data_IF_466479767622
#
_entry.id   IF_466479767622
#
_cell.length_a   1.000
_cell.length_b   1.000
_cell.length_c   1.000
_cell.angle_alpha   90.00
_cell.angle_beta   90.00
_cell.angle_gamma   90.00
#
_symmetry.space_group_name_H-M   'P 1'
#
loop_
_entity.id
_entity.type
_entity.pdbx_description
1 polymer ?
#
# COMPACT_ATOMS: atom_id res chain seq x y z
N UNK A 1 0.90 1.80 60.10
CA UNK A 1 -0.38 1.27 59.86
C UNK A 1 -0.43 0.00 58.69
N UNK A 2 -1.12 -0.66 58.75
CA UNK A 2 -0.67 -2.29 57.98
C UNK A 2 -2.20 -2.00 57.46
N UNK A 3 -1.89 -1.46 55.76
CA UNK A 3 -3.04 -2.57 54.81
C UNK A 3 -3.35 -3.81 54.69
N UNK A 4 -4.44 -4.51 55.04
CA UNK A 4 -4.35 -5.69 55.12
C UNK A 4 -5.13 -5.58 53.40
N UNK A 5 -4.09 -6.45 52.47
CA UNK A 5 -4.28 -7.29 51.10
C UNK A 5 -5.72 -8.04 51.05
N UNK A 6 -6.48 -7.13 49.97
CA UNK A 6 -7.93 -7.75 49.57
C UNK A 6 -7.46 -8.96 48.42
N UNK A 7 -7.31 -10.44 49.00
CA UNK A 7 -6.80 -11.36 48.45
C UNK A 7 -8.81 -12.14 47.32
N UNK A 8 -9.57 -11.53 47.95
CA UNK A 8 -10.54 -11.92 47.76
C UNK A 8 -11.15 -11.44 46.02
N UNK A 9 -10.80 -9.60 45.45
CA UNK A 9 -11.05 -9.42 44.36
C UNK A 9 -10.06 -9.70 43.20
N UNK A 10 -8.72 -10.01 43.82
CA UNK A 10 -7.90 -10.93 42.73
C UNK A 10 -8.18 -12.30 42.37
N UNK A 11 -8.96 -12.98 43.07
CA UNK A 11 -9.70 -14.31 42.99
C UNK A 11 -10.75 -14.31 41.48
N UNK A 12 -11.78 -13.61 42.04
CA UNK A 12 -12.95 -13.19 41.31
C UNK A 12 -12.46 -12.72 39.70
N UNK A 13 -11.67 -11.84 39.91
CA UNK A 13 -11.14 -11.40 38.61
C UNK A 13 -10.86 -12.30 37.57
N UNK A 14 -9.67 -13.46 38.18
CA UNK A 14 -8.72 -14.06 37.36
C UNK A 14 -10.05 -15.22 36.97
N UNK A 15 -11.40 -15.73 38.08
CA UNK A 15 -11.80 -16.42 37.34
C UNK A 15 -12.80 -15.98 36.56
N UNK A 16 -12.94 -15.31 36.11
CA UNK A 16 -13.73 -14.25 35.15
C UNK A 16 -13.14 -14.34 33.65
N UNK A 17 -11.76 -14.05 33.62
CA UNK A 17 -10.80 -14.05 32.37
C UNK A 17 -11.20 -14.94 32.23
N UNK A 18 -11.05 -16.64 32.64
CA UNK A 18 -10.55 -18.05 32.36
C UNK A 18 -12.29 -18.10 31.16
N UNK A 19 -13.34 -18.15 31.93
CA UNK A 19 -14.73 -18.32 31.70
C UNK A 19 -15.16 -17.45 30.00
N UNK A 20 -14.33 -16.07 30.00
CA UNK A 20 -14.41 -15.48 28.72
C UNK A 20 -13.66 -16.41 27.19
N UNK A 21 -12.37 -16.49 27.98
CA UNK A 21 -11.54 -17.47 27.00
C UNK A 21 -12.05 -18.83 26.21
N UNK A 22 -13.01 -19.64 27.14
CA UNK A 22 -13.81 -20.75 26.59
C UNK A 22 -14.57 -20.39 26.25
N UNK A 23 -15.73 -19.58 26.38
CA UNK A 23 -16.78 -19.27 25.27
C UNK A 23 -16.18 -19.07 24.07
N UNK A 24 -15.18 -18.51 23.50
CA UNK A 24 -14.94 -18.03 22.47
C UNK A 24 -13.82 -19.06 21.19
N UNK A 25 -13.62 -20.13 21.90
CA UNK A 25 -12.98 -21.14 21.26
C UNK A 25 -14.44 -21.95 20.43
N UNK A 26 -15.30 -21.90 21.32
CA UNK A 26 -16.76 -22.85 21.26
C UNK A 26 -17.46 -22.03 19.18
N UNK A 27 -17.28 -20.65 19.37
CA UNK A 27 -18.30 -20.41 18.26
C UNK A 27 -17.60 -20.44 17.18
N UNK A 28 -15.84 -20.60 16.92
CA UNK A 28 -15.31 -20.75 15.93
C UNK A 28 -14.92 -22.43 15.17
N UNK A 29 -15.90 -23.19 15.60
CA UNK A 29 -15.76 -24.71 14.96
C UNK A 29 -17.03 -25.05 14.67
N UNK A 30 -18.02 -23.81 14.53
CA UNK A 30 -19.47 -24.47 14.40
C UNK A 30 -19.87 -23.87 13.09
N UNK A 31 -18.66 -23.31 12.29
CA UNK A 31 -19.39 -23.13 10.46
C UNK A 31 -19.05 -24.47 9.57
N UNK A 32 -20.00 -24.37 9.22
CA UNK A 32 -20.01 -25.60 7.82
C UNK A 32 -19.22 -25.13 6.44
N UNK A 33 -18.41 -25.92 6.23
CA UNK A 33 -17.83 -25.67 4.62
C UNK A 33 -18.44 -25.27 3.41
N UNK A 34 -18.73 -25.09 2.96
CA UNK A 34 -19.53 -24.69 1.60
C UNK A 34 -19.00 -25.56 0.71
N UNK A 35 -19.71 -27.01 0.41
CA UNK A 35 -19.25 -27.79 -1.41
C UNK A 35 -19.68 -27.18 -1.97
N UNK A 36 -19.19 -27.00 -3.01
CA UNK A 36 -19.25 -26.04 -4.16
C UNK A 36 -19.29 -27.56 -5.11
N UNK A 37 -20.72 -28.11 -5.16
CA UNK A 37 -20.57 -29.27 -6.29
C UNK A 37 -20.40 -29.10 -7.59
N UNK A 38 -19.08 -29.04 -8.54
CA UNK A 38 -19.32 -28.91 -9.43
C UNK A 38 -20.25 -29.97 -10.79
N UNK A 39 -21.18 -29.33 -11.13
CA UNK A 39 -21.70 -31.14 -11.82
C UNK A 39 -21.41 -30.75 -13.20
N UNK A 40 -20.51 -31.69 -14.03
CA UNK A 40 -19.90 -31.83 -15.07
C UNK A 40 -21.23 -32.82 -15.83
N UNK A 41 -21.77 -32.08 -17.20
CA UNK A 41 -21.97 -32.42 -18.08
C UNK A 41 -21.58 -31.97 -19.18
N UNK A 42 -21.23 -32.66 -21.03
CA UNK A 42 -20.64 -32.32 -21.51
C UNK A 42 -21.49 -31.76 -23.01
N UNK A 43 -22.29 -30.57 -23.00
CA UNK A 43 -22.64 -30.43 -24.17
C UNK A 43 -22.22 -30.00 -25.15
N UNK A 44 -21.70 -30.39 -26.11
CA UNK A 44 -21.02 -29.81 -27.49
C UNK A 44 -22.20 -29.35 -28.01
N UNK A 45 -21.65 -27.69 -28.29
CA UNK A 45 -22.62 -26.90 -29.06
C UNK A 45 -21.24 -26.52 -30.51
N UNK A 46 -21.80 -26.75 -31.63
CA UNK A 46 -21.73 -26.33 -32.72
C UNK A 46 -21.44 -24.84 -32.70
N UNK A 47 -20.07 -23.80 -33.28
CA UNK A 47 -19.84 -22.93 -33.68
C UNK A 47 -20.61 -22.56 -34.71
N UNK A 48 -21.40 -21.52 -34.96
CA UNK A 48 -21.61 -21.02 -36.63
C UNK A 48 -20.75 -19.70 -36.91
N UNK A 49 -20.00 -19.76 -37.49
CA UNK A 49 -18.73 -18.48 -38.09
C UNK A 49 -19.57 -17.02 -38.29
N UNK A 50 -18.98 -16.42 -37.23
CA UNK A 50 -18.95 -14.86 -37.23
C UNK A 50 -18.28 -14.29 -38.14
N UNK A 51 -18.18 -13.57 -39.33
CA UNK A 51 -17.31 -13.05 -40.13
C UNK A 51 -16.94 -11.76 -39.38
N UNK A 52 -15.67 -11.57 -38.95
CA UNK A 52 -15.20 -10.52 -38.35
C UNK A 52 -15.16 -9.26 -39.22
N UNK A 53 -16.29 -8.70 -38.60
CA UNK A 53 -16.22 -6.50 -39.09
C UNK A 53 -14.55 -6.30 -38.14
N UNK A 54 -13.64 -6.08 -38.56
CA UNK A 54 -12.70 -5.15 -37.71
C UNK A 54 -13.21 -3.84 -37.38
N UNK A 55 -14.39 -3.44 -36.75
CA UNK A 55 -14.03 -2.00 -36.22
C UNK A 55 -13.04 -1.63 -35.56
N UNK A 56 -12.12 -0.77 -35.98
CA UNK A 56 -10.99 -0.31 -35.39
C UNK A 56 -10.88 0.00 -34.01
N UNK A 57 -10.68 -0.45 -33.11
CA UNK A 57 -10.31 -0.09 -31.76
C UNK A 57 -10.33 1.72 -31.17
N UNK A 58 -11.32 2.59 -31.08
CA UNK A 58 -11.47 3.62 -30.56
C UNK A 58 -11.07 3.72 -29.07
N UNK A 59 -9.78 3.39 -29.22
CA UNK A 59 -8.53 3.28 -27.79
C UNK A 59 -9.41 4.56 -27.08
N UNK A 60 -10.29 5.18 -26.58
CA UNK A 60 -10.53 6.26 -25.79
C UNK A 60 -9.84 5.57 -24.69
N UNK A 61 -8.39 5.94 -24.83
CA UNK A 61 -7.58 5.38 -23.33
C UNK A 61 -7.42 6.84 -22.90
N UNK A 62 -7.71 6.91 -21.66
CA UNK A 62 -8.15 8.20 -20.61
C UNK A 62 -6.99 8.96 -20.79
N UNK A 63 -6.69 10.19 -20.47
CA UNK A 63 -5.57 11.11 -20.47
C UNK A 63 -4.99 10.35 -18.85
N UNK A 64 -3.94 9.79 -18.71
CA UNK A 64 -3.13 9.25 -17.52
C UNK A 64 -2.47 10.14 -16.76
N UNK A 65 -2.92 10.74 -16.52
CA UNK A 65 -2.33 11.30 -15.64
C UNK A 65 -0.87 11.06 -14.57
N UNK A 66 0.63 12.11 -14.97
CA UNK A 66 1.99 10.92 -14.62
C UNK A 66 2.44 11.97 -13.89
N UNK A 67 2.99 11.69 -12.63
CA UNK A 67 3.95 12.93 -11.74
C UNK A 67 5.16 11.51 -11.57
N UNK A 68 6.33 11.86 -11.73
CA UNK A 68 7.48 11.26 -11.05
C UNK A 68 8.76 12.05 -10.32
N UNK A 69 8.70 11.63 -9.37
CA UNK A 69 9.76 12.13 -8.25
C UNK A 69 10.24 11.20 -7.37
N UNK A 70 12.20 11.37 -6.93
CA UNK A 70 12.58 10.61 -6.04
C UNK A 70 12.40 9.38 -6.39
N UNK A 71 12.64 9.09 -7.49
CA UNK A 71 12.47 7.37 -8.30
C UNK A 71 10.68 6.74 -8.23
N UNK A 72 9.93 7.50 -7.44
CA UNK A 72 8.70 7.29 -7.27
C UNK A 72 7.41 7.73 -8.73
N UNK A 73 7.39 6.99 -9.43
CA UNK A 73 6.63 7.53 -10.80
C UNK A 73 4.97 6.92 -10.30
N UNK A 74 4.26 7.71 -10.28
CA UNK A 74 2.78 8.32 -9.72
C UNK A 74 1.66 8.16 -11.15
N UNK A 75 0.94 7.10 -11.27
CA UNK A 75 -0.23 7.63 -12.62
C UNK A 75 -1.54 7.79 -11.84
N UNK A 76 -2.36 8.68 -12.12
CA UNK A 76 -3.88 8.38 -12.30
C UNK A 76 -4.53 7.70 -13.19
N UNK A 77 -4.95 6.78 -12.39
CA UNK A 77 -5.82 5.84 -13.25
C UNK A 77 -7.20 5.61 -13.58
N UNK A 78 -7.65 6.19 -12.67
CA UNK A 78 -9.42 6.78 -12.54
C UNK A 78 -9.28 7.71 -11.25
N UNK A 79 -10.55 8.91 -11.64
CA UNK A 79 -10.95 9.69 -11.22
C UNK A 79 -12.53 9.52 -11.00
N UNK A 80 -13.50 9.30 -10.00
CA UNK A 80 -14.94 8.96 -10.13
C UNK A 80 -15.58 9.65 -9.00
N UNK A 81 -16.76 10.02 -9.28
CA UNK A 81 -17.88 10.30 -8.75
C UNK A 81 -18.34 9.09 -8.18
N UNK A 82 -17.98 8.92 -6.67
CA UNK A 82 -19.02 7.80 -5.87
C UNK A 82 -20.56 8.37 -5.20
N UNK A 83 -21.02 7.29 -4.89
CA UNK A 83 -22.82 7.41 -4.14
C UNK A 83 -21.94 8.39 -2.79
N UNK A 84 -20.98 8.25 -2.22
CA UNK A 84 -19.98 9.34 -0.55
C UNK A 84 -19.30 10.19 -1.27
N UNK A 85 -19.10 10.46 -2.64
CA UNK A 85 -18.15 11.39 -2.69
C UNK A 85 -17.30 11.28 -3.88
N UNK A 86 -15.98 11.31 -3.54
CA UNK A 86 -15.16 11.07 -4.81
C UNK A 86 -14.03 9.76 -4.58
N UNK A 87 -13.81 8.97 -5.56
CA UNK A 87 -12.59 8.27 -5.45
C UNK A 87 -11.40 8.50 -6.77
N UNK A 88 -10.44 8.35 -6.33
CA UNK A 88 -9.39 8.50 -7.37
C UNK A 88 -8.46 7.03 -7.06
N UNK A 89 -8.15 6.53 -8.06
CA UNK A 89 -7.40 5.80 -8.16
C UNK A 89 -5.58 6.14 -8.75
N UNK A 90 -4.84 5.40 -8.48
CA UNK A 90 -3.77 5.30 -8.75
C UNK A 90 -2.33 3.80 -8.59
N UNK A 91 -1.58 4.02 -9.59
CA UNK A 91 -0.68 2.81 -9.82
C UNK A 91 0.89 3.80 -9.83
N UNK A 92 1.57 3.41 -8.16
CA UNK A 92 2.53 4.11 -8.38
C UNK A 92 4.09 2.77 -8.38
N UNK A 93 5.18 3.56 -8.36
CA UNK A 93 6.63 2.87 -8.42
C UNK A 93 6.69 2.17 -6.85
N UNK A 94 7.09 0.85 -6.71
CA UNK A 94 7.52 0.70 -5.41
C UNK A 94 9.38 0.14 -5.33
N UNK A 95 10.01 0.91 -4.16
CA UNK A 95 11.20 0.65 -4.56
C UNK A 95 12.09 -0.59 -3.86
N UNK A 96 11.35 -1.49 -3.37
CA UNK A 96 11.74 -2.14 -2.57
C UNK A 96 10.55 -3.27 -2.40
N UNK A 97 10.87 -4.72 -1.92
CA UNK A 97 9.66 -5.54 -1.92
C UNK A 97 8.97 -5.12 -0.11
N UNK A 98 9.41 -4.05 0.52
CA UNK A 98 7.87 -3.70 1.50
C UNK A 98 7.33 -3.03 1.53
N UNK A 99 5.98 -3.26 2.36
CA UNK A 99 4.90 -3.28 1.61
C UNK A 99 4.73 -1.25 1.85
N UNK A 100 4.73 -0.88 0.63
CA UNK A 100 4.50 0.65 0.46
C UNK A 100 3.22 1.26 0.42
N UNK A 101 3.00 2.18 1.41
CA UNK A 101 1.32 3.08 1.42
C UNK A 101 1.69 4.78 0.91
N UNK A 102 0.73 4.81 -0.12
CA UNK A 102 0.31 6.42 -0.39
C UNK A 102 -0.07 6.78 0.99
N UNK A 103 1.07 8.41 1.02
CA UNK A 103 0.33 9.20 2.14
C UNK A 103 -0.43 10.25 0.86
N UNK A 104 -1.89 10.16 0.46
CA UNK A 104 -2.71 10.79 -0.05
C UNK A 104 -3.24 12.12 0.87
N UNK A 105 -3.14 14.02 0.04
CA UNK A 105 -3.05 14.75 0.24
C UNK A 105 -4.81 14.54 0.25
N UNK A 106 -5.21 16.22 0.95
CA UNK A 106 -6.73 16.64 0.93
C UNK A 106 -6.92 16.50 -0.69
N UNK A 107 -8.01 16.65 -1.60
CA UNK A 107 -8.23 17.04 -2.18
C UNK A 107 -8.95 18.89 -2.71
N UNK A 108 -8.56 19.94 -3.52
CA UNK A 108 -8.88 20.87 -3.41
C UNK A 108 -10.11 21.01 -4.47
N UNK A 109 -11.33 21.46 -4.70
CA UNK A 109 -12.65 21.73 -5.83
C UNK A 109 -13.11 23.16 -5.33
N UNK A 110 -13.12 23.94 -6.61
CA UNK A 110 -14.16 25.58 -6.19
C UNK A 110 -13.57 26.04 -4.77
N UNK A 111 -13.96 26.36 -3.69
CA UNK A 111 -14.11 26.67 -2.56
C UNK A 111 -13.20 25.32 -1.36
N UNK A 112 -13.52 24.62 -1.65
CA UNK A 112 -13.80 22.96 -0.94
C UNK A 112 -12.57 22.51 -1.11
N UNK A 113 -12.08 21.88 0.25
CA UNK A 113 -11.27 21.30 0.93
C UNK A 113 -11.68 19.84 1.66
N UNK A 114 -11.54 18.64 1.08
CA UNK A 114 -11.58 17.27 1.74
C UNK A 114 -11.07 16.59 2.10
N UNK A 115 -10.32 16.51 3.07
CA UNK A 115 -9.32 15.36 3.93
C UNK A 115 -9.78 13.71 3.48
N UNK A 116 -8.66 12.79 2.82
CA UNK A 116 -8.94 11.56 2.34
C UNK A 116 -9.36 11.30 3.58
N UNK A 117 -10.76 9.72 3.02
CA UNK A 117 -11.59 9.15 3.90
C UNK A 117 -10.96 7.67 4.30
N UNK A 118 -10.76 7.12 3.13
CA UNK A 118 -10.26 5.81 3.21
C UNK A 118 -9.19 5.82 1.73
N UNK A 119 -8.06 4.83 2.28
CA UNK A 119 -7.32 4.38 1.31
C UNK A 119 -7.15 2.99 1.29
N UNK A 120 -7.60 2.13 -0.13
CA UNK A 120 -7.62 0.86 -0.19
C UNK A 120 -6.93 0.43 -1.34
N UNK A 121 -6.33 -0.67 -1.44
CA UNK A 121 -5.40 -1.58 -2.91
C UNK A 121 -6.81 -2.33 -3.74
N UNK A 122 -5.39 -2.31 -4.41
CA UNK A 122 -6.27 -3.46 -6.15
C UNK A 122 -5.03 -4.49 -5.84
N UNK A 123 -6.02 -5.31 -6.16
CA UNK A 123 -5.55 -7.04 -6.45
C UNK A 123 -4.22 -6.66 -7.69
N UNK A 124 -3.35 -7.44 -7.67
CA UNK A 124 -2.15 -7.21 -8.74
C UNK A 124 -0.96 -6.42 -8.32
N UNK A 125 -0.31 -6.10 -6.94
CA UNK A 125 0.81 -5.81 -6.55
C UNK A 125 1.61 -6.32 -7.69
N UNK A 126 3.02 -6.06 -7.47
CA UNK A 126 3.68 -6.69 -8.24
C UNK A 126 5.49 -6.06 -7.74
N UNK A 127 5.65 -6.81 -6.70
CA UNK A 127 6.86 -6.31 -5.15
C UNK A 127 8.13 -5.99 -6.27
N UNK A 128 8.87 -5.56 -5.98
CA UNK A 128 10.83 -5.31 -6.23
C UNK A 128 10.91 -6.66 -5.91
N UNK A 129 12.02 -6.96 -7.14
CA UNK A 129 13.19 -8.25 -7.13
C UNK A 129 13.97 -7.95 -6.71
N UNK A 130 14.44 -6.47 -6.93
CA UNK A 130 16.34 -6.32 -7.00
C UNK A 130 16.80 -5.81 -7.92
N UNK A 131 15.89 -5.97 -9.19
CA UNK A 131 16.55 -5.87 -10.81
C UNK A 131 15.54 -4.66 -10.80
N UNK A 132 14.08 -5.31 -11.06
CA UNK A 132 12.90 -4.39 -11.37
C UNK A 132 12.54 -3.46 -10.07
N UNK A 133 11.86 -2.45 -10.24
CA UNK A 133 11.54 -1.52 -9.50
C UNK A 133 9.76 -2.11 -9.09
N UNK A 134 8.86 -2.72 -8.20
CA UNK A 134 8.05 -3.45 -8.15
C UNK A 134 6.64 -1.71 -8.29
N UNK A 135 5.57 -1.98 -8.24
CA UNK A 135 3.88 -1.87 -9.00
C UNK A 135 3.00 -2.23 -7.83
N UNK A 136 2.82 -1.10 -7.19
CA UNK A 136 1.07 -0.87 -6.45
C UNK A 136 0.51 -0.32 -6.55
N UNK A 137 -1.19 -0.48 -6.44
CA UNK A 137 -2.08 0.27 -7.00
C UNK A 137 -2.75 0.38 -5.51
N UNK A 138 -3.62 1.45 -5.71
CA UNK A 138 -4.63 1.92 -5.00
C UNK A 138 -5.61 2.83 -5.10
N UNK A 139 -6.76 3.35 -4.41
CA UNK A 139 -7.45 3.65 -4.48
C UNK A 139 -7.93 4.92 -2.95
N UNK A 140 -8.42 6.07 -3.19
CA UNK A 140 -8.45 7.39 -1.88
C UNK A 140 -9.58 7.95 -2.65
N UNK A 141 -10.33 7.83 -0.97
CA UNK A 141 -12.33 7.95 -0.99
C UNK A 141 -11.82 9.29 -0.29
N UNK A 142 -12.44 9.98 -0.64
CA UNK A 142 -12.74 11.37 -0.04
C UNK A 142 -14.58 11.56 -0.09
N UNK A 143 -14.96 11.61 1.35
CA UNK A 143 -16.49 11.88 1.73
C UNK A 143 -17.10 13.46 1.60
N UNK A 144 -17.87 13.59 0.47
CA UNK A 144 -18.72 14.68 0.11
C UNK A 144 -20.22 14.35 0.04
N UNK A 145 -20.21 15.10 1.22
CA UNK A 145 -22.50 15.01 1.66
C UNK A 145 -22.98 15.90 0.29
N UNK A 146 -22.72 16.62 -0.36
CA UNK A 146 -23.31 17.42 -1.56
C UNK A 146 -22.47 17.07 -3.00
N UNK A 147 -22.86 16.23 -3.37
CA UNK A 147 -22.06 15.57 -4.44
C UNK A 147 -22.27 16.59 -5.61
N UNK A 148 -23.75 17.47 -5.92
CA UNK A 148 -23.53 18.54 -6.80
C UNK A 148 -22.93 19.56 -6.44
N UNK A 149 -22.30 20.07 -5.56
CA UNK A 149 -20.77 20.73 -5.41
C UNK A 149 -19.37 20.30 -5.77
N UNK A 150 -19.70 19.20 -6.49
CA UNK A 150 -18.44 18.60 -7.02
C UNK A 150 -17.99 19.22 -8.42
N UNK A 151 -16.76 20.04 -8.44
CA UNK A 151 -16.67 20.64 -9.67
C UNK A 151 -15.55 20.59 -9.87
N UNK A 152 -15.33 20.36 -11.12
CA UNK A 152 -14.27 20.02 -12.13
C UNK A 152 -13.26 21.84 -12.63
N UNK A 153 -12.18 21.81 -12.58
CA UNK A 153 -10.90 20.99 -11.97
C UNK A 153 -10.60 20.39 -10.53
N UNK A 154 -9.96 19.14 -10.12
CA UNK A 154 -10.18 19.27 -8.81
C UNK A 154 -8.43 19.03 -8.73
N UNK A 155 -7.42 19.35 -7.84
CA UNK A 155 -6.25 19.44 -7.35
C UNK A 155 -6.30 18.31 -6.29
N UNK A 156 -5.51 17.03 -6.83
CA UNK A 156 -5.38 15.74 -5.91
C UNK A 156 -3.76 16.20 -5.70
N UNK A 157 -3.10 15.13 -4.56
CA UNK A 157 -1.76 15.36 -4.20
C UNK A 157 -1.60 13.78 -3.41
N UNK A 158 -0.32 13.23 -3.45
CA UNK A 158 0.10 12.68 -2.65
C UNK A 158 1.44 13.02 -1.89
N UNK A 159 1.43 13.07 -1.05
CA UNK A 159 2.39 14.17 0.14
C UNK A 159 3.90 13.23 -0.09
N UNK A 160 3.57 11.87 0.53
CA UNK A 160 4.89 10.89 1.18
C UNK A 160 4.58 9.15 0.35
N UNK A 161 5.41 8.20 0.43
CA UNK A 161 5.52 6.93 0.72
C UNK A 161 6.18 6.34 1.67
N UNK A 162 5.42 5.75 2.29
CA UNK A 162 5.90 4.92 3.48
C UNK A 162 5.92 3.32 3.56
N UNK A 163 6.71 2.51 3.90
CA UNK A 163 6.55 1.55 4.54
C UNK A 163 7.04 1.01 5.35
N UNK A 164 5.85 0.36 6.57
CA UNK A 164 6.44 0.03 8.10
C UNK A 164 7.24 -0.54 7.92
N UNK A 165 8.02 -0.85 8.88
CA UNK A 165 8.24 -2.53 8.99
C UNK A 165 7.44 -3.61 9.15
N UNK A 166 7.80 -4.72 8.99
CA UNK A 166 7.33 -5.74 8.81
C UNK A 166 7.31 -6.83 9.91
N UNK A 167 5.86 -7.16 11.01
CA UNK A 167 5.93 -7.41 12.02
C UNK A 167 7.18 -8.82 12.40
N UNK A 168 7.12 -9.50 11.36
CA UNK A 168 7.94 -10.90 10.81
C UNK A 168 9.55 -10.77 10.86
N UNK A 169 10.17 -9.46 10.76
CA UNK A 169 11.35 -9.62 10.83
C UNK A 169 12.10 -8.32 11.76
N UNK A 170 12.68 -8.92 12.16
CA UNK A 170 13.52 -7.94 13.01
C UNK A 170 13.80 -6.52 12.32
N UNK A 171 14.45 -5.40 13.02
CA UNK A 171 14.60 -3.71 12.40
C UNK A 171 15.94 -4.48 11.46
N UNK A 172 17.01 -5.49 11.62
CA UNK A 172 18.00 -5.63 10.51
C UNK A 172 18.05 -6.49 9.78
N UNK A 173 16.53 -7.45 10.23
CA UNK A 173 16.23 -8.65 8.37
C UNK A 173 15.77 -7.56 7.99
N UNK A 174 14.74 -6.55 8.26
CA UNK A 174 13.56 -5.74 7.41
C UNK A 174 14.87 -5.15 6.16
N UNK A 175 15.77 -3.95 6.88
CA UNK A 175 16.78 -3.39 5.98
C UNK A 175 17.42 -4.36 5.11
N UNK A 176 17.86 -5.50 5.20
CA UNK A 176 18.59 -6.19 4.62
C UNK A 176 17.46 -7.18 3.33
N UNK A 177 16.42 -7.18 3.71
CA UNK A 177 15.39 -7.07 3.00
C UNK A 177 15.55 -6.28 1.98
N UNK A 178 14.72 -5.13 2.19
CA UNK A 178 14.84 -3.67 1.44
C UNK A 178 16.08 -3.90 0.39
N UNK A 179 17.27 -4.18 0.66
CA UNK A 179 18.44 -3.65 0.11
C UNK A 179 18.60 -4.81 -1.04
N UNK A 180 18.07 -6.00 -0.58
CA UNK A 180 17.76 -7.24 -1.47
C UNK A 180 17.41 -7.29 -2.60
N UNK A 181 16.42 -6.28 -2.61
CA UNK A 181 15.05 -6.00 -3.50
C UNK A 181 14.75 -4.90 -3.83
N UNK A 182 15.72 -3.73 -3.92
CA UNK A 182 15.80 -2.62 -4.25
C UNK A 182 16.24 -2.39 -5.59
N UNK A 183 16.33 -2.15 -6.32
CA UNK A 183 17.38 -2.41 -7.55
C UNK A 183 18.50 -1.67 -7.88
N UNK A 184 18.35 -0.07 -6.68
CA UNK A 184 19.22 0.57 -6.98
C UNK A 184 20.81 0.43 -5.46
N UNK A 185 20.15 -0.48 -4.66
CA UNK A 185 20.78 -1.03 -3.98
C UNK A 185 21.70 -2.28 -4.24
N UNK A 186 21.02 -3.00 -5.46
CA UNK A 186 21.69 -3.75 -6.08
C UNK A 186 22.51 -3.83 -7.14
N UNK A 187 22.10 -2.33 -8.29
CA UNK A 187 23.19 -1.89 -8.80
C UNK A 187 24.38 -1.40 -8.62
N UNK A 188 24.51 -0.42 -7.56
CA UNK A 188 25.40 0.10 -6.41
C UNK A 188 26.15 -1.06 -5.47
N UNK A 189 25.61 -2.70 -5.42
CA UNK A 189 26.41 -3.43 -4.48
C UNK A 189 26.54 -2.38 -3.20
N UNK A 190 25.60 -2.22 -2.60
CA UNK A 190 25.23 -1.68 -1.37
C UNK A 190 25.51 -2.54 -0.50
N UNK A 191 26.69 -2.74 1.01
CA UNK A 191 26.59 -3.57 1.73
C UNK A 191 26.54 -2.51 2.93
N UNK A 192 26.53 -3.41 3.87
CA UNK A 192 25.58 -2.86 5.32
C UNK A 192 26.33 -3.52 6.57
N UNK A 193 26.58 -2.90 7.81
CA UNK A 193 26.31 -3.20 8.92
C UNK A 193 25.40 -2.93 9.62
N UNK A 194 24.55 -3.81 10.39
CA UNK A 194 23.31 -3.32 11.19
C UNK A 194 23.55 -3.76 12.59
N UNK A 195 23.09 -2.90 13.04
CA UNK A 195 23.20 -3.67 14.80
C UNK A 195 22.01 -3.20 15.23
N UNK A 196 20.81 -3.91 15.75
CA UNK A 196 20.16 -4.00 16.60
C UNK A 196 20.11 -3.88 18.53
N UNK A 197 19.64 -2.19 18.67
CA UNK A 197 19.44 -1.62 19.85
C UNK A 197 18.37 -2.43 20.66
N UNK A 198 18.07 -2.40 22.21
CA UNK A 198 17.43 -3.16 22.80
C UNK A 198 15.93 -2.25 23.33
N UNK A 199 16.01 -0.92 22.53
CA UNK A 199 14.71 -0.33 22.28
C UNK A 199 14.24 -0.79 21.02
N UNK A 200 14.35 -1.55 20.44
CA UNK A 200 13.92 -1.88 18.92
C UNK A 200 14.49 -0.52 17.71
N UNK A 201 15.23 -0.17 18.11
CA UNK A 201 15.56 0.74 17.33
C UNK A 201 16.62 -0.24 16.69
N UNK A 202 17.50 0.42 15.46
CA UNK A 202 18.64 -0.31 14.84
C UNK A 202 19.74 1.04 14.30
N UNK A 203 21.00 0.65 14.18
CA UNK A 203 21.91 1.76 13.82
C UNK A 203 22.48 0.73 12.24
N UNK A 204 22.55 1.62 11.23
CA UNK A 204 22.97 1.06 10.13
C UNK A 204 24.27 2.14 9.58
N UNK A 205 25.20 1.20 9.21
CA UNK A 205 26.15 2.02 8.38
C UNK A 205 26.56 1.03 7.24
N UNK A 206 26.75 2.04 6.04
CA UNK A 206 27.90 1.50 4.46
C UNK A 206 28.70 0.89 5.09
N UNK A 207 29.00 0.20 4.60
CA UNK A 207 30.62 -0.59 4.78
C UNK A 207 31.09 -0.99 3.51
N UNK A 208 30.33 -0.96 2.73
CA UNK A 208 30.90 -0.86 1.13
C UNK A 208 30.02 -0.36 0.07
N UNK A 209 30.09 0.05 -1.32
CA UNK A 209 29.50 0.14 -2.33
C UNK A 209 30.31 -0.27 -3.67
N UNK A 210 29.98 -0.25 -4.52
CA UNK A 210 30.90 0.21 -6.21
C UNK A 210 31.54 1.27 -6.37
N UNK A 211 32.37 1.52 -7.65
CA UNK A 211 32.87 2.29 -8.05
C UNK A 211 31.87 3.16 -8.63
N UNK A 212 31.02 2.76 -8.77
CA UNK A 212 30.39 3.70 -9.99
C UNK A 212 29.32 5.14 -9.00
N UNK A 213 29.34 4.61 -7.77
CA UNK A 213 28.43 6.13 -6.79
C UNK A 213 29.85 6.56 -5.94
N UNK A 214 29.72 7.69 -5.42
CA UNK A 214 30.81 7.70 -4.10
C UNK A 214 30.01 7.74 -3.09
N UNK A 215 30.93 7.15 -1.98
CA UNK A 215 30.56 7.18 -0.51
C UNK A 215 29.26 7.85 0.37
N UNK A 216 29.26 9.06 -0.03
CA UNK A 216 28.25 9.68 0.10
C UNK A 216 27.08 9.50 -0.71
N UNK A 217 26.93 9.46 -1.85
CA UNK A 217 25.76 9.28 -2.62
C UNK A 217 25.15 7.85 -1.66
N UNK A 218 25.85 7.02 -1.99
CA UNK A 218 25.36 5.68 -1.65
C UNK A 218 24.70 5.65 0.30
N UNK A 219 25.40 6.72 0.82
CA UNK A 219 25.00 6.36 2.10
C UNK A 219 23.64 7.31 2.22
N UNK A 220 23.37 8.58 1.49
CA UNK A 220 22.09 9.16 0.90
C UNK A 220 21.36 7.94 0.73
N UNK A 221 21.34 6.77 -0.28
CA UNK A 221 20.39 5.56 -1.15
C UNK A 221 20.36 5.07 0.04
N UNK A 222 21.44 4.44 1.61
CA UNK A 222 21.21 3.56 2.11
C UNK A 222 20.10 4.14 3.51
N UNK A 223 20.54 5.44 3.85
CA UNK A 223 19.47 6.18 4.54
C UNK A 223 17.96 6.36 4.40
N UNK A 224 18.11 6.11 2.69
CA UNK A 224 16.19 6.77 1.67
C UNK A 224 15.64 5.01 2.28
N UNK A 225 16.82 3.84 1.84
CA UNK A 225 16.08 2.81 2.21
C UNK A 225 15.87 2.06 3.12
N UNK A 226 16.75 2.81 4.47
CA UNK A 226 16.81 2.54 5.86
C UNK A 226 15.34 3.02 6.14
N UNK A 227 15.25 3.98 5.99
CA UNK A 227 14.44 4.76 6.49
C UNK A 227 12.66 4.52 6.02
N UNK A 228 12.74 3.67 4.92
CA UNK A 228 11.45 3.26 3.89
C UNK A 228 10.45 4.24 3.51
N UNK A 229 10.80 5.52 3.67
CA UNK A 229 10.06 6.59 3.36
C UNK A 229 10.92 7.69 1.68
N UNK A 230 9.74 7.84 1.60
CA UNK A 230 9.99 8.92 -0.16
C UNK A 230 9.07 10.14 0.40
N UNK A 231 9.57 11.06 0.47
CA UNK A 231 9.13 12.80 0.61
C UNK A 231 8.63 13.16 -0.96
N UNK A 232 7.64 13.38 -1.21
CA UNK A 232 7.17 14.16 -2.32
C UNK A 232 6.07 14.65 -2.92
N UNK A 233 5.95 15.45 -3.58
CA UNK A 233 4.40 16.46 -3.98
C UNK A 233 3.91 16.56 -5.10
N UNK A 234 3.53 14.99 -4.94
CA UNK A 234 2.83 14.48 -6.75
C UNK A 234 1.79 15.32 -6.62
N UNK A 235 1.68 16.08 -7.70
CA UNK A 235 0.56 16.96 -7.62
C UNK A 235 -0.18 16.49 -8.73
N UNK A 236 -1.51 16.51 -9.06
CA UNK A 236 -2.59 16.27 -10.23
C UNK A 236 -3.81 17.22 -10.15
N UNK A 237 -4.38 18.03 -11.56
CA UNK A 237 -5.02 18.60 -11.75
C UNK A 237 -6.09 17.48 -12.98
N UNK A 238 -7.00 17.38 -11.91
CA UNK A 238 -7.99 16.12 -13.09
C UNK A 238 -9.18 16.95 -13.54
N UNK A 239 -9.33 17.34 -14.67
CA UNK A 239 -10.59 18.11 -15.31
C UNK A 239 -11.56 17.43 -15.41
N UNK A 240 -11.54 16.01 -15.64
CA UNK A 240 -12.85 15.34 -16.07
C UNK A 240 -13.11 14.23 -14.64
N UNK A 241 -14.24 13.88 -14.19
CA UNK A 241 -14.36 12.81 -13.11
C UNK A 241 -15.60 11.99 -14.22
N UNK A 242 -15.45 10.89 -14.05
CA UNK A 242 -16.44 9.46 -14.45
C UNK A 242 -17.40 9.57 -13.53
N UNK A 243 -18.62 9.77 -14.28
CA UNK A 243 -19.81 9.50 -13.00
C UNK A 243 -20.51 8.19 -13.15
#
# INVERSE_FOLDING_TARGET
>A
MNTKKNNVVTVLTISLLVVITIASISFYFSRPQAVASASSAPTQQILPTVSVQIAAPQTNIPEVLTAAQNDVTVNVTSAKVIDTGIEIGICYTTLDNGEWYPMPGPITYGKYKVAPKELGFLDNEIPADGKNTGTRCAFVRYNIDDLTTITTPISFSILKFYAPPREMYTPCQEVQQRLNTNPKAQAHSLKIKCSEKADGNRDVTLVGNDNSITSDEAQKELDVIANAEVQGNWTFTITDLTK
#
